data_IF_599070815482
#
_entry.id   IF_599070815482
#
_cell.length_a   1.000
_cell.length_b   1.000
_cell.length_c   1.000
_cell.angle_alpha   90.00
_cell.angle_beta   90.00
_cell.angle_gamma   90.00
#
_symmetry.space_group_name_H-M   'P 1'
#
loop_
_entity.id
_entity.type
_entity.pdbx_description
1 polymer ?
#
# COMPACT_ATOMS: atom_id res chain seq x y z
N UNK A 1 6.29 32.53 4.27
CA UNK A 1 5.29 31.53 4.24
C UNK A 1 6.21 30.39 3.66
N UNK A 2 6.90 29.78 3.91
CA UNK A 2 7.55 28.34 3.47
C UNK A 2 6.24 27.34 3.62
N UNK A 3 5.97 27.06 2.17
CA UNK A 3 4.90 25.88 1.70
C UNK A 3 5.78 24.68 1.79
N UNK A 4 5.63 23.78 3.18
CA UNK A 4 5.74 22.86 3.15
C UNK A 4 5.14 21.90 2.21
N UNK A 5 5.97 20.96 1.55
CA UNK A 5 5.73 20.41 0.31
C UNK A 5 5.17 19.24 1.62
N UNK A 6 3.35 19.01 1.77
CA UNK A 6 2.63 17.62 2.66
C UNK A 6 2.24 16.47 0.98
N UNK A 7 2.85 15.87 1.41
CA UNK A 7 2.50 14.64 0.48
C UNK A 7 0.65 13.78 0.72
N UNK A 8 0.13 14.04 -0.34
CA UNK A 8 -1.33 14.01 -0.03
C UNK A 8 -1.66 13.18 0.77
N UNK A 9 -1.62 11.68 0.47
CA UNK A 9 -1.44 10.48 1.07
C UNK A 9 -0.37 9.73 1.61
N UNK A 10 -0.27 10.51 2.78
CA UNK A 10 1.08 9.60 3.80
C UNK A 10 0.90 7.86 4.07
N UNK A 11 -0.33 7.61 4.14
CA UNK A 11 -0.54 6.35 4.82
C UNK A 11 -0.45 5.07 3.55
N UNK A 12 -0.11 5.46 2.42
CA UNK A 12 0.41 4.90 1.31
C UNK A 12 1.66 4.03 1.94
N UNK A 13 2.96 5.30 1.94
CA UNK A 13 4.06 5.00 2.15
C UNK A 13 4.12 4.11 3.38
N UNK A 14 3.46 3.56 4.28
CA UNK A 14 3.56 2.86 5.50
C UNK A 14 3.62 1.04 4.97
N UNK A 15 4.54 0.46 5.04
CA UNK A 15 4.78 -0.99 5.16
C UNK A 15 3.77 -1.24 5.76
N UNK A 16 3.04 -2.66 5.12
CA UNK A 16 2.03 -2.93 5.29
C UNK A 16 2.62 -4.57 5.97
N UNK A 17 3.27 -4.83 5.05
CA UNK A 17 4.00 -6.50 5.43
C UNK A 17 5.44 -6.49 6.10
N UNK A 18 5.47 -7.25 6.91
CA UNK A 18 6.22 -7.03 8.16
C UNK A 18 7.85 -8.06 7.22
N UNK A 19 7.72 -8.71 6.36
CA UNK A 19 8.59 -8.80 5.10
C UNK A 19 9.67 -7.95 4.65
N UNK A 20 9.15 -6.69 4.01
CA UNK A 20 9.24 -5.26 3.65
C UNK A 20 9.69 -4.33 4.47
N UNK A 21 9.02 -4.46 5.96
CA UNK A 21 9.51 -3.69 6.47
C UNK A 21 10.40 -3.94 7.39
N UNK A 22 11.14 -5.78 7.50
CA UNK A 22 12.16 -5.72 8.15
C UNK A 22 13.33 -5.78 7.42
N UNK A 23 12.91 -5.37 6.19
CA UNK A 23 13.98 -4.88 5.08
C UNK A 23 14.09 -3.74 4.71
N UNK A 24 13.84 -2.92 6.01
CA UNK A 24 13.42 -1.21 5.57
C UNK A 24 12.76 -0.77 4.17
N UNK A 25 11.60 -1.39 4.59
CA UNK A 25 10.89 -0.76 2.84
C UNK A 25 11.50 -1.03 1.80
N UNK A 26 11.95 -2.23 1.74
CA UNK A 26 12.45 -2.36 0.55
C UNK A 26 11.71 -3.70 -0.55
N UNK A 27 10.88 -3.68 -1.20
CA UNK A 27 10.17 -4.59 -2.19
C UNK A 27 10.00 -4.75 -3.41
N UNK A 28 10.58 -3.53 -3.90
CA UNK A 28 10.29 -3.26 -5.47
C UNK A 28 10.74 -4.78 -6.26
N UNK A 29 12.19 -5.32 -5.93
CA UNK A 29 12.96 -5.87 -6.75
C UNK A 29 13.09 -7.40 -5.93
N UNK A 30 12.59 -7.79 -4.62
CA UNK A 30 12.00 -8.76 -4.16
C UNK A 30 11.30 -10.07 -4.70
N UNK A 31 11.62 -11.07 -4.59
CA UNK A 31 10.63 -12.03 -5.13
C UNK A 31 9.29 -12.15 -4.82
N UNK A 32 8.28 -12.41 -5.90
CA UNK A 32 6.98 -12.27 -6.26
C UNK A 32 6.20 -13.09 -5.01
N UNK A 33 5.18 -11.94 -3.87
CA UNK A 33 4.41 -12.52 -2.78
C UNK A 33 3.17 -12.31 -3.27
N UNK A 34 2.10 -12.51 -2.06
CA UNK A 34 0.98 -11.67 -2.04
C UNK A 34 0.75 -10.27 -1.80
N UNK A 35 2.56 -9.92 -1.01
CA UNK A 35 2.26 -8.68 -1.15
C UNK A 35 3.01 -7.48 -2.16
N UNK A 36 3.11 -8.63 -3.00
CA UNK A 36 3.83 -7.15 -4.15
C UNK A 36 3.09 -6.45 -4.65
N UNK A 37 1.74 -5.96 -4.46
CA UNK A 37 0.61 -5.03 -5.26
C UNK A 37 1.43 -3.70 -4.55
N UNK A 38 1.48 -3.64 -3.17
CA UNK A 38 2.35 -2.38 -2.82
C UNK A 38 3.48 -2.01 -3.56
N UNK A 39 4.09 -3.03 -3.56
CA UNK A 39 6.22 -2.62 -3.86
C UNK A 39 5.74 -2.59 -5.47
N UNK A 40 5.76 -3.68 -6.02
CA UNK A 40 5.84 -4.00 -7.74
C UNK A 40 4.78 -4.94 -8.17
N UNK A 41 3.72 -4.71 -8.75
CA UNK A 41 2.71 -5.53 -9.16
C UNK A 41 3.03 -6.40 -10.12
N UNK A 42 4.17 -5.70 -11.38
CA UNK A 42 4.88 -6.24 -12.51
C UNK A 42 5.16 -7.55 -11.99
N UNK A 43 5.64 -7.94 -10.66
CA UNK A 43 6.46 -9.51 -10.33
C UNK A 43 5.47 -10.56 -9.84
N UNK A 44 3.82 -10.18 -10.70
CA UNK A 44 3.14 -11.39 -10.59
C UNK A 44 2.71 -12.20 -11.61
N UNK A 45 3.64 -11.63 -12.42
CA UNK A 45 3.61 -12.03 -13.73
C UNK A 45 4.40 -13.34 -13.70
N UNK A 46 5.65 -13.24 -12.48
CA UNK A 46 6.66 -14.31 -12.29
C UNK A 46 6.31 -15.00 -11.11
N UNK A 47 5.15 -15.05 -10.35
CA UNK A 47 4.71 -15.46 -9.55
C UNK A 47 4.24 -17.21 -9.66
N UNK A 48 4.80 -18.04 -8.50
CA UNK A 48 4.74 -19.71 -8.34
C UNK A 48 3.77 -19.61 -8.21
N UNK A 49 3.22 -19.86 -7.61
CA UNK A 49 1.94 -20.47 -7.52
C UNK A 49 0.76 -19.09 -8.44
N UNK A 50 -1.00 -19.79 -8.53
CA UNK A 50 -1.27 -19.21 -9.32
C UNK A 50 -1.96 -18.09 -8.54
N UNK A 51 -2.64 -18.63 -7.58
CA UNK A 51 -3.25 -17.59 -6.68
C UNK A 51 -2.73 -17.31 -5.57
N UNK A 52 -2.55 -15.57 -4.94
CA UNK A 52 -2.12 -15.66 -3.29
C UNK A 52 -3.27 -15.27 -2.73
N UNK A 53 -3.28 -14.89 -1.56
CA UNK A 53 -4.29 -14.31 -0.79
C UNK A 53 -3.29 -13.32 0.49
N UNK A 54 -3.37 -12.58 1.11
CA UNK A 54 -2.74 -12.13 2.60
C UNK A 54 -3.60 -10.93 2.85
N UNK A 55 -3.29 -11.25 4.21
CA UNK A 55 -4.17 -10.47 5.11
C UNK A 55 -3.10 -9.51 5.98
N UNK A 56 -2.42 -8.46 6.27
CA UNK A 56 -2.29 -7.77 7.64
C UNK A 56 -2.86 -6.90 8.55
N UNK A 57 -2.55 -6.98 9.76
CA UNK A 57 -2.88 -5.72 10.43
C UNK A 57 -2.05 -5.68 11.50
N UNK A 58 -1.74 -4.05 11.33
CA UNK A 58 -0.15 -3.59 11.96
C UNK A 58 -1.08 -2.29 13.33
N UNK A 59 -1.31 -2.45 14.43
CA UNK A 59 -0.88 -1.79 15.42
C UNK A 59 -0.15 -0.39 15.18
N UNK A 60 -0.57 1.23 14.92
CA UNK A 60 0.90 2.05 14.71
C UNK A 60 0.74 2.96 15.93
N UNK A 61 1.75 3.51 16.29
CA UNK A 61 1.86 4.43 17.75
C UNK A 61 1.33 3.45 18.59
N UNK A 62 1.40 2.56 19.34
CA UNK A 62 0.82 1.85 20.22
C UNK A 62 1.40 2.10 21.68
N UNK A 63 2.14 2.87 22.03
CA UNK A 63 3.17 3.49 22.66
C UNK A 63 2.22 5.17 23.05
N UNK A 64 2.00 5.58 21.99
CA UNK A 64 1.00 6.57 21.88
C UNK A 64 -0.30 6.87 22.52
N UNK A 65 -1.36 5.83 21.65
CA UNK A 65 -2.91 5.27 21.75
C UNK A 65 -2.53 4.03 21.09
N UNK A 66 -3.77 3.68 21.49
CA UNK A 66 -3.80 2.06 21.50
C UNK A 66 -5.04 1.84 19.94
N UNK A 67 -5.74 2.75 19.60
CA UNK A 67 -6.34 2.63 18.38
C UNK A 67 -6.58 2.98 16.91
N UNK A 68 -5.02 3.25 16.92
CA UNK A 68 -4.30 3.86 15.15
C UNK A 68 -4.07 2.12 14.87
N UNK A 69 -4.55 1.95 13.34
CA UNK A 69 -3.89 0.76 13.05
C UNK A 69 -4.00 0.93 11.48
N UNK A 70 -3.05 0.12 10.84
CA UNK A 70 -3.11 0.05 9.13
C UNK A 70 -3.62 -1.49 9.05
N UNK A 71 -4.69 -1.61 8.47
CA UNK A 71 -5.08 -2.79 7.51
C UNK A 71 -4.99 -3.09 6.38
N UNK A 72 -4.39 -4.27 5.90
CA UNK A 72 -4.00 -4.44 4.37
C UNK A 72 -4.40 -6.37 4.06
N UNK A 73 -5.37 -6.28 3.04
CA UNK A 73 -5.73 -7.33 1.72
C UNK A 73 -5.25 -7.41 0.66
N UNK A 74 -4.71 -8.31 0.79
CA UNK A 74 -4.11 -8.48 -0.95
C UNK A 74 -4.62 -9.98 -1.80
N UNK A 75 -5.27 -9.70 -2.60
CA UNK A 75 -5.30 -10.98 -3.93
C UNK A 75 -4.40 -10.72 -5.18
N UNK A 76 -4.07 -11.61 -5.75
CA UNK A 76 -3.63 -12.03 -6.96
C UNK A 76 -4.17 -13.46 -7.51
N UNK A 77 -4.44 -13.56 -9.20
CA UNK A 77 -4.01 -14.55 -9.62
C UNK A 77 -3.73 -14.37 -10.84
N UNK A 78 -2.60 -15.81 -11.21
CA UNK A 78 -2.42 -15.95 -12.42
C UNK A 78 -3.38 -16.35 -13.88
N UNK A 79 -3.38 -15.38 -14.77
CA UNK A 79 -4.70 -15.88 -15.64
C UNK A 79 -4.26 -17.28 -16.13
N UNK A 80 -2.86 -17.07 -16.74
CA UNK A 80 -1.80 -17.45 -17.89
C UNK A 80 -0.32 -17.16 -17.26
N UNK A 81 0.32 -18.36 -17.95
CA UNK A 81 1.78 -18.36 -17.94
C UNK A 81 2.64 -16.60 -18.07
N UNK A 82 1.48 -16.08 -19.08
CA UNK A 82 1.91 -14.42 -18.96
C UNK A 82 1.55 -13.54 -18.47
N UNK A 83 0.48 -13.48 -17.90
CA UNK A 83 -0.37 -12.81 -17.45
C UNK A 83 -1.19 -12.90 -16.14
N UNK A 84 -1.22 -11.83 -15.32
CA UNK A 84 -1.57 -11.91 -13.58
C UNK A 84 -2.76 -10.73 -13.42
N UNK A 85 -3.88 -10.47 -12.82
CA UNK A 85 -4.27 -9.61 -12.39
C UNK A 85 -4.17 -9.96 -10.34
N UNK A 86 -4.31 -8.63 -9.80
CA UNK A 86 -3.96 -8.57 -8.79
C UNK A 86 -4.87 -7.10 -8.35
N UNK A 87 -5.60 -6.86 -6.34
CA UNK A 87 -6.19 -6.40 -6.07
C UNK A 87 -5.51 -6.09 -4.60
N UNK A 88 -5.72 -5.05 -4.25
CA UNK A 88 -5.54 -4.89 -2.85
C UNK A 88 -6.72 -3.71 -2.43
N UNK A 89 -7.19 -4.14 -0.63
CA UNK A 89 -7.37 -3.44 -0.14
C UNK A 89 -6.56 -2.38 1.08
N UNK A 90 -6.99 -1.54 1.52
CA UNK A 90 -5.93 -0.73 2.64
C UNK A 90 -6.78 0.24 3.27
N UNK A 91 -7.05 -0.19 4.15
CA UNK A 91 -7.15 1.51 5.36
C UNK A 91 -6.81 1.15 6.81
N UNK A 92 -6.35 3.21 6.27
CA UNK A 92 -5.79 3.03 7.72
C UNK A 92 -6.56 3.94 8.84
N UNK A 93 -6.54 3.33 10.30
CA UNK A 93 -7.76 4.48 11.36
C UNK A 93 -7.22 5.37 12.17
N UNK A 94 -7.58 6.14 11.93
CA UNK A 94 -6.40 7.13 13.10
C UNK A 94 -7.01 7.31 14.94
N UNK A 95 -8.06 6.33 15.10
CA UNK A 95 -8.83 6.08 15.93
C UNK A 95 -9.61 7.35 16.51
N UNK A 96 -9.82 7.37 17.78
CA UNK A 96 -11.13 8.15 18.27
C UNK A 96 -10.38 9.31 18.95
N UNK A 97 -10.71 10.79 18.17
CA UNK A 97 -10.30 11.55 18.83
C UNK A 97 -11.51 12.67 19.43
N UNK A 98 -11.65 13.03 20.70
CA UNK A 98 -12.33 14.10 21.46
C UNK A 98 -12.44 14.99 21.05
N UNK A 99 -13.47 16.18 20.46
CA UNK A 99 -13.21 17.50 20.22
C UNK A 99 -14.48 18.12 20.90
N UNK A 100 -13.47 19.41 22.04
CA UNK A 100 -14.03 19.71 22.92
C UNK A 100 -14.26 21.40 22.34
N UNK A 101 -15.25 21.98 21.83
CA UNK A 101 -15.75 23.29 21.55
C UNK A 101 -15.24 24.84 22.77
N UNK A 102 -15.65 24.61 23.62
CA UNK A 102 -15.86 25.61 24.56
C UNK A 102 -14.84 25.20 25.56
N UNK A 103 -13.78 24.12 25.64
CA UNK A 103 -12.81 24.14 26.82
C UNK A 103 -13.61 24.09 28.47
N UNK A 104 -14.54 24.18 28.38
CA UNK A 104 -15.58 23.98 29.54
C UNK A 104 -15.43 22.41 29.95
N UNK A 105 -14.51 21.98 31.15
CA UNK A 105 -14.81 20.81 32.08
C UNK A 105 -15.89 20.02 31.98
N UNK A 106 -17.11 20.37 31.85
CA UNK A 106 -18.56 19.78 31.66
C UNK A 106 -19.31 19.33 30.46
N UNK A 107 -18.58 20.36 29.35
CA UNK A 107 -18.76 19.70 27.95
C UNK A 107 -18.65 18.10 27.72
N UNK A 108 -19.68 18.10 26.90
CA UNK A 108 -19.83 16.26 26.47
C UNK A 108 -19.09 16.56 24.91
N UNK A 109 -17.66 15.84 25.16
CA UNK A 109 -16.82 15.91 23.67
C UNK A 109 -17.10 14.79 22.84
N UNK A 110 -17.17 15.67 21.75
CA UNK A 110 -17.68 15.41 20.35
C UNK A 110 -16.51 14.47 19.84
N UNK A 111 -17.27 13.01 19.70
CA UNK A 111 -15.81 11.92 19.31
C UNK A 111 -16.00 12.11 17.73
N UNK A 112 -14.74 11.95 17.13
CA UNK A 112 -14.37 11.91 15.39
C UNK A 112 -13.47 10.94 15.19
N UNK A 113 -14.05 9.69 14.08
CA UNK A 113 -12.93 8.76 13.74
C UNK A 113 -12.54 9.04 12.74
N UNK A 114 -11.15 9.95 12.18
CA UNK A 114 -10.86 9.99 11.07
C UNK A 114 -10.17 9.01 10.60
N UNK A 115 -10.50 8.63 8.92
CA UNK A 115 -9.82 7.19 8.42
C UNK A 115 -9.48 7.45 6.95
N UNK A 116 -8.97 6.96 6.16
CA UNK A 116 -8.02 6.44 4.83
C UNK A 116 -8.27 5.31 4.47
N UNK A 117 -8.82 5.44 3.38
CA UNK A 117 -8.46 3.61 2.60
C UNK A 117 -8.21 4.13 1.18
N UNK A 118 -7.62 3.26 0.81
CA UNK A 118 -7.24 3.26 -0.90
C UNK A 118 -7.66 1.60 -1.31
N UNK A 119 -7.87 1.57 -2.65
CA UNK A 119 -8.75 0.27 -3.31
C UNK A 119 -7.40 0.18 -4.68
N UNK A 120 -6.56 -0.50 -4.69
CA UNK A 120 -5.86 -1.07 -5.73
C UNK A 120 -6.33 -2.09 -6.70
N UNK A 121 -6.01 -1.77 -8.47
CA UNK A 121 -6.11 -3.18 -9.03
C UNK A 121 -4.91 -3.22 -10.51
N UNK A 122 -4.51 -4.32 -10.32
CA UNK A 122 -3.42 -3.88 -11.09
C UNK A 122 -3.72 -5.27 -12.25
N UNK A 123 -3.21 -5.18 -13.38
CA UNK A 123 -2.62 -6.11 -14.57
C UNK A 123 -1.25 -5.84 -14.95
N UNK A 124 -0.62 -7.56 -14.79
CA UNK A 124 0.64 -7.54 -14.92
C UNK A 124 0.90 -8.78 -16.41
N UNK A 125 2.22 -8.38 -17.22
CA UNK A 125 2.61 -9.33 -18.58
C UNK A 125 3.98 -9.39 -18.57
N UNK A 126 4.18 -10.45 -18.68
CA UNK A 126 5.37 -10.94 -18.95
C UNK A 126 5.69 -10.95 -20.20
N UNK A 127 6.80 -9.69 -20.62
CA UNK A 127 6.85 -9.66 -22.03
C UNK A 127 8.23 -10.22 -22.93
N UNK A 128 8.53 -10.46 -22.08
CA UNK A 128 10.04 -11.56 -22.29
C UNK A 128 9.96 -12.41 -21.25
N UNK A 129 11.07 -13.56 -20.90
CA UNK A 129 11.27 -14.47 -20.52
C UNK A 129 11.58 -14.01 -18.76
N UNK A 130 12.59 -12.85 -19.20
CA UNK A 130 13.07 -12.46 -18.05
C UNK A 130 12.85 -10.56 -17.50
N UNK A 131 11.74 -10.35 -18.67
CA UNK A 131 11.09 -8.77 -18.09
C UNK A 131 9.64 -8.79 -18.06
N UNK A 132 8.96 -8.31 -16.84
CA UNK A 132 7.27 -7.77 -17.60
C UNK A 132 6.96 -6.41 -16.85
N UNK A 133 6.14 -6.08 -17.13
CA UNK A 133 5.19 -4.64 -16.36
C UNK A 133 4.03 -5.31 -16.29
N UNK A 134 3.80 -3.82 -15.61
CA UNK A 134 2.38 -3.74 -15.08
C UNK A 134 1.70 -2.30 -14.97
N UNK A 135 0.60 -2.24 -15.31
CA UNK A 135 -0.77 -0.91 -15.10
C UNK A 135 -1.08 -1.74 -14.01
N UNK A 136 -0.74 -0.27 -13.13
CA UNK A 136 -2.18 -0.50 -11.85
C UNK A 136 -3.56 0.54 -12.04
N UNK A 137 -4.44 0.87 -11.19
CA UNK A 137 -4.67 2.00 -11.29
C UNK A 137 -5.78 1.98 -9.95
N UNK A 138 -5.55 2.89 -8.97
CA UNK A 138 -5.68 3.34 -7.62
C UNK A 138 -6.69 3.93 -7.47
N UNK A 139 -7.85 3.81 -6.77
CA UNK A 139 -9.03 4.73 -5.92
C UNK A 139 -8.59 5.05 -4.37
N UNK A 140 -8.17 6.39 -3.73
CA UNK A 140 -7.87 7.17 -2.71
C UNK A 140 -9.06 7.54 -2.50
N UNK A 141 -9.39 7.09 -0.79
CA UNK A 141 -10.58 8.15 0.16
C UNK A 141 -9.75 8.44 1.29
N UNK A 142 -10.22 9.66 1.81
CA UNK A 142 -9.21 10.65 3.17
C UNK A 142 -10.65 11.11 3.86
N UNK A 143 -10.66 10.54 4.70
CA UNK A 143 -11.76 11.14 5.40
C UNK A 143 -11.11 11.86 6.99
N UNK A 144 -10.51 12.43 6.49
CA UNK A 144 -9.51 13.20 7.88
C UNK A 144 -10.82 14.61 8.41
N UNK A 145 -12.08 14.32 8.66
CA UNK A 145 -13.06 15.44 9.44
C UNK A 145 -12.59 15.47 10.47
N UNK A 146 -11.94 16.61 10.85
CA UNK A 146 -11.96 17.34 12.25
C UNK A 146 -13.17 18.70 11.98
N UNK A 147 -14.70 18.52 12.33
CA UNK A 147 -15.36 19.47 12.53
C UNK A 147 -14.58 20.48 12.98
N UNK A 148 -14.58 21.50 12.64
CA UNK A 148 -14.41 22.94 13.24
C UNK A 148 -15.32 23.98 13.01
N UNK A 149 -15.97 24.64 13.39
CA UNK A 149 -17.31 25.56 13.41
C UNK A 149 -16.85 26.67 11.79
N UNK A 150 -15.48 26.87 11.65
CA UNK A 150 -15.57 27.50 10.24
C UNK A 150 -15.28 26.95 9.24
N UNK A 151 -15.76 25.70 8.66
CA UNK A 151 -15.94 24.94 7.62
C UNK A 151 -15.83 23.74 7.47
N UNK A 152 -16.90 23.17 7.01
CA UNK A 152 -16.98 21.92 6.52
C UNK A 152 -14.98 20.82 5.68
N UNK A 153 -14.84 20.53 6.65
CA UNK A 153 -13.64 19.46 5.92
C UNK A 153 -14.43 18.64 5.32
N UNK A 154 -14.51 18.65 4.14
CA UNK A 154 -14.90 17.53 3.34
C UNK A 154 -14.04 16.32 2.76
N UNK A 155 -14.99 15.17 2.98
CA UNK A 155 -13.76 14.49 2.65
C UNK A 155 -13.37 14.30 1.38
N UNK A 156 -11.89 14.00 0.85
CA UNK A 156 -11.62 13.69 -0.68
C UNK A 156 -11.54 12.47 -1.17
N UNK A 157 -11.55 12.23 -2.47
CA UNK A 157 -11.46 11.37 -3.26
C UNK A 157 -10.35 11.78 -4.40
N UNK A 158 -9.45 11.00 -4.93
CA UNK A 158 -8.97 11.12 -5.99
C UNK A 158 -8.52 9.45 -6.67
N UNK A 159 -8.27 9.67 -7.72
CA UNK A 159 -7.76 8.24 -8.58
C UNK A 159 -6.37 8.45 -9.11
N UNK A 160 -5.77 7.33 -8.81
CA UNK A 160 -4.27 7.45 -9.29
C UNK A 160 -4.07 6.66 -10.40
N UNK A 161 -3.04 6.60 -11.05
CA UNK A 161 -2.46 5.22 -12.17
C UNK A 161 -0.77 5.38 -12.05
N UNK A 162 -0.47 4.46 -11.67
CA UNK A 162 0.67 3.25 -11.70
C UNK A 162 1.67 2.63 -12.78
N UNK A 163 2.57 2.73 -12.64
CA UNK A 163 3.60 1.89 -14.02
C UNK A 163 4.49 1.64 -13.48
N UNK A 164 4.76 -0.13 -13.55
CA UNK A 164 6.00 -0.71 -12.81
C UNK A 164 6.37 -1.80 -13.57
N UNK A 165 7.72 -2.26 -13.63
CA UNK A 165 8.55 -2.88 -14.56
C UNK A 165 9.45 -3.91 -13.74
N UNK A 166 9.36 -5.25 -13.72
CA UNK A 166 10.06 -5.71 -12.81
C UNK A 166 11.21 -7.09 -13.93
N UNK A 167 12.06 -7.27 -13.64
CA UNK A 167 13.14 -7.95 -14.77
C UNK A 167 13.46 -8.93 -13.72
N UNK A 168 13.99 -10.18 -13.99
CA UNK A 168 14.87 -11.69 -13.11
C UNK A 168 15.13 -12.63 -14.21
N UNK A 169 16.64 -12.34 -13.64
CA UNK A 169 17.56 -13.42 -14.75
C UNK A 169 16.98 -15.23 -14.04
N UNK A 170 17.40 -16.21 -15.19
CA UNK A 170 17.17 -17.53 -14.85
C UNK A 170 17.80 -17.54 -13.28
N UNK A 171 17.82 -18.89 -12.78
CA UNK A 171 19.16 -19.23 -11.74
C UNK A 171 20.29 -19.41 -12.00
N UNK A 172 21.21 -19.03 -11.60
CA UNK A 172 22.57 -18.80 -11.98
C UNK A 172 23.53 -19.69 -10.86
N UNK A 173 23.79 -20.74 -10.92
CA UNK A 173 25.03 -21.62 -10.20
C UNK A 173 25.84 -20.49 -9.80
N UNK A 174 26.02 -19.98 -8.40
CA UNK A 174 27.08 -19.43 -7.88
C UNK A 174 28.27 -21.02 -6.92
N UNK A 175 29.48 -20.74 -6.76
CA UNK A 175 30.23 -21.38 -6.36
C UNK A 175 29.76 -22.46 -4.99
N UNK A 176 28.55 -21.93 -4.08
CA UNK A 176 28.16 -22.12 -2.92
C UNK A 176 26.80 -22.05 -3.05
N UNK A 177 26.07 -21.42 -3.37
CA UNK A 177 24.97 -21.26 -3.99
C UNK A 177 24.37 -20.89 -5.31
N UNK A 178 22.58 -21.35 -5.29
CA UNK A 178 21.92 -20.40 -6.77
C UNK A 178 21.69 -19.51 -6.32
N UNK A 179 21.12 -18.41 -7.45
CA UNK A 179 20.79 -17.30 -7.54
C UNK A 179 20.19 -16.59 -8.41
N UNK A 180 19.66 -15.83 -8.35
CA UNK A 180 19.05 -14.88 -9.55
C UNK A 180 19.25 -13.51 -9.28
N UNK A 181 19.68 -12.46 -10.40
CA UNK A 181 19.57 -11.07 -10.59
C UNK A 181 17.96 -10.79 -10.56
N UNK A 182 17.59 -9.22 -9.78
CA UNK A 182 16.54 -9.07 -10.03
C UNK A 182 16.76 -7.09 -10.04
N UNK A 183 15.74 -6.77 -10.48
CA UNK A 183 15.85 -5.17 -10.84
C UNK A 183 14.38 -4.80 -10.79
N UNK A 184 14.08 -3.80 -10.39
CA UNK A 184 12.37 -3.30 -10.64
C UNK A 184 12.56 -1.96 -10.43
N UNK A 185 11.38 -1.27 -10.76
CA UNK A 185 10.72 0.12 -10.71
C UNK A 185 9.51 0.13 -10.52
N UNK A 186 8.82 0.92 -9.86
CA UNK A 186 7.47 1.27 -10.02
C UNK A 186 7.27 2.92 -9.49
N UNK A 187 6.38 3.24 -10.58
CA UNK A 187 5.80 4.48 -10.23
C UNK A 187 4.77 5.00 -9.89
N UNK A 188 4.45 5.43 -8.74
CA UNK A 188 2.85 5.47 -8.49
C UNK A 188 2.52 7.22 -8.62
N UNK A 189 1.67 7.39 -9.10
CA UNK A 189 1.18 9.15 -9.27
C UNK A 189 0.57 9.24 -7.44
#
# INVERSE_FOLDING_TARGET
>A
QENVITTAVPFLLVSADARSAGMADNGVASSADAFSQQWNPAKYAFAIDKTGFSISYTPYLTDLVNDISLGQLNYYNRINEKSAFAGSFRFFGLGNIELRETGDPNEIPRTVSPSEFAFDMSYSLKLSEKFSMAVGARYINSNLKVASDVGDASSASSFAVDVAGFFQTEEIAFNDFNGRWRAGFNIQN
#
